data_IF_814018759101
#
_entry.id   IF_814018759101
#
_cell.length_a   1.000
_cell.length_b   1.000
_cell.length_c   1.000
_cell.angle_alpha   90.00
_cell.angle_beta   90.00
_cell.angle_gamma   90.00
#
_symmetry.space_group_name_H-M   'P 1'
#
loop_
_entity.id
_entity.type
_entity.pdbx_description
1 polymer ?
#
# COMPACT_ATOMS: atom_id res chain seq x y z
N UNK A 1 11.53 23.74 -8.01
CA UNK A 1 12.31 23.76 -6.38
C UNK A 1 11.66 22.43 -5.16
N UNK A 2 10.08 22.21 -5.24
CA UNK A 2 9.36 20.94 -4.72
C UNK A 2 10.27 19.71 -4.67
N UNK A 3 10.48 19.50 -6.31
CA UNK A 3 11.04 18.18 -6.52
C UNK A 3 12.26 18.18 -6.17
N UNK A 4 13.63 19.22 -5.76
CA UNK A 4 14.49 19.06 -5.16
C UNK A 4 14.67 18.87 -3.71
N UNK A 5 13.45 18.76 -2.51
CA UNK A 5 12.97 18.62 -1.84
C UNK A 5 12.96 17.01 -1.67
N UNK A 6 12.52 16.52 -2.19
CA UNK A 6 12.14 14.92 -2.43
C UNK A 6 13.55 14.24 -2.59
N UNK A 7 14.70 14.78 -2.58
CA UNK A 7 16.21 14.46 -2.82
C UNK A 7 16.67 14.67 -1.31
N UNK A 8 16.28 15.55 -1.04
CA UNK A 8 16.77 15.59 0.43
C UNK A 8 17.24 14.38 1.15
N UNK A 9 17.88 14.04 2.36
CA UNK A 9 17.86 13.44 3.46
C UNK A 9 17.42 13.83 4.20
N UNK A 10 16.93 15.16 5.03
CA UNK A 10 16.07 15.64 6.03
C UNK A 10 14.93 15.36 5.60
N UNK A 11 13.92 14.84 6.72
CA UNK A 11 12.85 14.16 7.12
C UNK A 11 11.83 15.52 6.73
N UNK A 12 12.18 16.68 7.46
CA UNK A 12 11.02 17.83 7.23
C UNK A 12 11.23 18.43 5.97
N UNK A 13 12.27 17.99 4.91
CA UNK A 13 11.99 18.81 3.92
C UNK A 13 11.33 17.46 3.17
N UNK A 14 11.90 16.42 3.25
CA UNK A 14 11.14 15.67 1.98
C UNK A 14 9.93 15.18 1.96
N UNK A 15 9.42 15.11 3.87
CA UNK A 15 7.74 15.37 4.03
C UNK A 15 7.45 16.46 3.60
N UNK A 16 7.86 17.92 3.33
CA UNK A 16 7.15 19.06 3.07
C UNK A 16 6.98 18.91 1.52
N UNK A 17 8.23 18.34 0.42
CA UNK A 17 7.90 18.16 -0.65
C UNK A 17 6.95 17.35 -1.11
N UNK A 18 6.71 15.70 -0.53
CA UNK A 18 5.54 15.29 -0.40
C UNK A 18 4.37 15.17 -0.48
N UNK A 19 4.22 16.36 0.58
CA UNK A 19 2.78 16.66 0.86
C UNK A 19 2.63 17.93 -0.24
N UNK A 20 3.48 18.73 -0.61
CA UNK A 20 3.44 19.82 -1.54
C UNK A 20 3.16 19.34 -3.19
N UNK A 21 4.04 18.13 -3.41
CA UNK A 21 3.48 17.48 -5.08
C UNK A 21 2.07 16.69 -4.27
N UNK A 22 1.39 16.25 -3.46
CA UNK A 22 0.50 15.41 -3.59
C UNK A 22 -0.73 16.40 -3.39
N UNK A 23 -0.54 17.88 -3.21
CA UNK A 23 -1.85 18.68 -3.13
C UNK A 23 -2.07 19.29 -4.69
N UNK A 24 -0.78 19.85 -5.42
CA UNK A 24 -0.41 20.53 -6.77
C UNK A 24 0.26 19.42 -7.67
N UNK A 25 0.15 18.56 -7.64
CA UNK A 25 0.26 17.91 -9.01
C UNK A 25 -0.80 18.02 -10.22
N UNK A 26 0.04 18.94 -10.70
CA UNK A 26 -0.79 19.07 -12.21
C UNK A 26 -0.34 18.35 -12.99
N UNK A 27 -1.25 18.44 -14.27
CA UNK A 27 -0.71 16.55 -15.12
C UNK A 27 0.22 17.43 -16.30
N UNK A 28 1.47 18.22 -15.58
CA UNK A 28 2.71 18.21 -16.36
C UNK A 28 3.42 17.02 -16.76
N UNK A 29 3.57 16.29 -17.32
CA UNK A 29 4.33 14.89 -17.74
C UNK A 29 5.45 15.02 -17.76
N UNK A 30 6.42 15.97 -17.38
CA UNK A 30 7.84 16.14 -16.96
C UNK A 30 8.07 16.24 -15.62
N UNK A 31 7.53 16.95 -14.77
CA UNK A 31 7.18 16.63 -13.21
C UNK A 31 6.85 15.47 -12.49
N UNK A 32 5.63 14.42 -13.06
CA UNK A 32 5.17 13.25 -12.98
C UNK A 32 6.55 12.43 -13.30
N UNK A 33 7.76 12.74 -14.49
CA UNK A 33 8.65 11.34 -14.58
C UNK A 33 9.59 11.61 -13.20
N UNK A 34 9.88 12.86 -12.78
CA UNK A 34 10.94 13.01 -12.25
C UNK A 34 10.11 12.81 -10.77
N UNK A 35 9.18 13.16 -9.93
CA UNK A 35 8.19 12.27 -9.07
C UNK A 35 8.76 10.77 -9.04
N UNK A 36 7.86 10.37 -10.29
CA UNK A 36 7.99 8.56 -10.27
C UNK A 36 9.60 8.38 -9.55
N UNK A 37 10.52 8.48 -10.13
CA UNK A 37 11.58 8.69 -10.33
C UNK A 37 12.57 8.84 -8.95
N UNK A 38 12.33 9.64 -8.26
CA UNK A 38 11.96 9.75 -6.31
C UNK A 38 11.52 8.94 -5.93
N UNK A 39 10.09 8.92 -6.00
CA UNK A 39 9.16 7.46 -5.03
C UNK A 39 10.18 6.11 -5.42
N UNK A 40 10.53 6.02 -7.11
CA UNK A 40 11.39 4.64 -6.94
C UNK A 40 12.65 4.24 -6.06
N UNK A 41 13.19 5.12 -5.85
CA UNK A 41 14.30 5.70 -4.98
C UNK A 41 13.94 5.37 -3.81
N UNK A 42 13.16 6.28 -2.92
CA UNK A 42 12.39 6.04 -2.06
C UNK A 42 12.16 5.41 -1.34
N UNK A 43 11.37 4.14 -2.35
CA UNK A 43 10.94 2.65 -2.35
C UNK A 43 11.92 1.89 -2.05
N UNK A 44 12.97 1.60 -2.92
CA UNK A 44 14.49 1.28 -2.71
C UNK A 44 15.21 1.48 -1.46
N UNK A 45 14.50 2.48 -0.34
CA UNK A 45 15.36 2.63 0.47
C UNK A 45 15.06 1.52 1.49
N UNK A 46 16.05 1.31 2.57
CA UNK A 46 15.74 0.77 3.87
C UNK A 46 15.17 1.71 5.21
N UNK A 47 14.97 2.58 4.76
CA UNK A 47 14.44 3.76 6.04
C UNK A 47 12.75 3.63 5.32
N UNK A 48 11.88 3.05 6.83
CA UNK A 48 10.69 2.98 6.68
C UNK A 48 9.88 3.97 6.65
N UNK A 49 10.34 5.11 7.16
CA UNK A 49 9.64 6.20 7.09
C UNK A 49 9.42 7.32 5.45
N UNK A 50 10.81 6.91 4.49
CA UNK A 50 11.07 7.36 3.51
C UNK A 50 10.11 6.51 2.65
N UNK A 51 10.00 5.19 2.42
CA UNK A 51 8.79 4.41 2.01
C UNK A 51 7.41 4.57 2.12
N UNK A 52 7.52 5.16 3.53
CA UNK A 52 6.16 5.58 3.71
C UNK A 52 5.31 6.71 3.32
N UNK A 53 6.30 7.77 3.03
CA UNK A 53 6.24 9.09 2.41
C UNK A 53 5.82 9.41 0.85
N UNK A 54 6.45 7.93 0.39
CA UNK A 54 6.54 7.66 -1.08
C UNK A 54 5.18 6.75 -0.96
N UNK A 55 4.68 6.04 -0.38
CA UNK A 55 3.90 4.89 -0.55
C UNK A 55 2.01 6.26 -0.22
N UNK A 56 2.30 6.97 0.69
CA UNK A 56 1.20 7.89 0.94
C UNK A 56 0.93 9.14 -0.14
N UNK A 57 2.19 9.14 -1.14
CA UNK A 57 2.22 10.32 -2.37
C UNK A 57 1.73 9.39 -3.28
N UNK A 58 2.01 8.38 -3.59
CA UNK A 58 1.15 7.57 -4.59
C UNK A 58 0.05 7.29 -4.15
N UNK A 59 -0.84 7.26 -3.12
CA UNK A 59 -1.91 7.01 -3.17
C UNK A 59 -2.75 8.11 -2.91
N UNK A 60 -1.84 9.45 -2.55
CA UNK A 60 -2.86 10.75 -2.43
C UNK A 60 -2.51 11.18 -3.65
N UNK A 61 -1.89 10.89 -4.93
CA UNK A 61 -1.84 10.93 -6.29
C UNK A 61 -3.26 10.32 -7.17
N UNK A 62 -2.71 8.77 -7.11
CA UNK A 62 -3.27 7.68 -7.10
C UNK A 62 -3.67 8.15 -8.84
N UNK A 63 -2.79 8.83 -10.05
CA UNK A 63 -2.97 8.88 -11.40
C UNK A 63 -2.76 7.20 -12.27
N UNK A 64 -3.30 6.87 -13.10
CA UNK A 64 -2.87 6.36 -14.40
C UNK A 64 -1.49 6.19 -14.23
N UNK A 65 -0.51 6.98 -14.32
CA UNK A 65 0.73 7.06 -14.51
C UNK A 65 1.07 6.40 -13.56
N UNK A 66 0.77 6.26 -12.08
CA UNK A 66 1.47 6.15 -10.91
C UNK A 66 1.21 4.46 -10.97
N UNK A 67 -0.06 4.02 -10.82
CA UNK A 67 -0.65 2.57 -11.23
C UNK A 67 0.11 1.65 -11.99
N UNK A 68 0.69 2.58 -13.46
CA UNK A 68 1.91 2.01 -14.37
C UNK A 68 2.81 1.39 -13.51
N UNK A 69 3.19 2.69 -13.16
CA UNK A 69 4.59 2.91 -12.45
C UNK A 69 4.74 1.96 -11.28
N UNK A 70 4.03 1.24 -10.76
CA UNK A 70 4.30 0.49 -9.27
C UNK A 70 2.93 -0.18 -9.06
N UNK A 71 2.46 -0.69 -9.92
CA UNK A 71 1.16 -1.42 -9.75
C UNK A 71 1.64 -3.19 -9.21
N UNK A 72 2.92 -3.04 -9.63
CA UNK A 72 3.64 -4.43 -9.69
C UNK A 72 4.37 -4.65 -8.45
N UNK A 73 5.52 -3.40 -8.25
CA UNK A 73 6.18 -2.97 -6.51
C UNK A 73 5.43 -3.50 -5.45
N UNK A 74 4.53 -2.25 -5.34
CA UNK A 74 3.43 -2.24 -4.03
C UNK A 74 2.95 -3.69 -3.89
N UNK A 75 2.47 -4.62 -4.42
CA UNK A 75 2.56 -5.92 -3.91
C UNK A 75 3.65 -6.42 -3.41
N UNK A 76 4.57 -6.54 -4.15
CA UNK A 76 5.55 -6.84 -3.39
C UNK A 76 6.13 -6.64 -2.49
N UNK A 77 6.50 -5.62 -2.00
CA UNK A 77 6.42 -5.08 -0.90
C UNK A 77 5.57 -4.98 0.22
N UNK A 78 4.30 -4.96 0.12
CA UNK A 78 3.34 -5.88 0.85
C UNK A 78 3.30 -6.94 1.44
N UNK A 79 4.00 -8.23 0.73
CA UNK A 79 4.03 -9.40 0.99
C UNK A 79 5.44 -9.99 1.21
N UNK A 80 6.12 -9.08 1.52
CA UNK A 80 8.04 -9.27 2.14
C UNK A 80 8.03 -9.86 3.10
N UNK A 81 8.36 -10.42 3.75
CA UNK A 81 8.96 -10.75 5.00
C UNK A 81 9.85 -9.77 6.04
N UNK A 82 10.78 -8.62 5.24
CA UNK A 82 11.43 -8.14 5.45
C UNK A 82 11.07 -6.42 6.13
N UNK A 83 9.34 -6.33 5.57
CA UNK A 83 8.83 -5.10 5.30
C UNK A 83 8.18 -5.19 7.18
N UNK A 84 8.58 -3.60 7.21
CA UNK A 84 7.83 -3.14 8.55
C UNK A 84 6.12 -3.23 9.09
N UNK A 85 5.47 -3.71 9.79
CA UNK A 85 4.43 -3.66 9.74
C UNK A 85 3.55 -2.14 9.46
N UNK A 86 3.86 -1.13 10.18
CA UNK A 86 3.61 -0.10 9.65
C UNK A 86 3.23 0.43 7.64
N UNK A 87 4.21 -0.17 6.85
CA UNK A 87 5.16 -0.10 5.77
C UNK A 87 3.98 -1.41 5.29
N UNK A 88 3.56 -2.29 5.80
CA UNK A 88 2.28 -3.34 4.82
C UNK A 88 1.62 -2.99 5.06
N UNK A 89 0.76 -1.91 6.21
CA UNK A 89 -0.39 -0.70 6.23
C UNK A 89 -0.54 -0.43 5.08
N UNK A 90 0.26 0.85 5.04
CA UNK A 90 0.46 1.66 3.70
C UNK A 90 0.51 1.49 2.68
N UNK A 91 1.39 0.20 2.24
CA UNK A 91 1.05 -0.57 0.73
C UNK A 91 -0.20 -1.41 0.80
N UNK A 92 -0.66 -1.89 1.93
CA UNK A 92 -2.54 -2.31 1.51
C UNK A 92 -3.07 -1.40 1.12
N UNK A 93 -3.17 -0.12 1.75
CA UNK A 93 -4.53 1.26 1.29
C UNK A 93 -4.02 1.51 0.32
N UNK A 94 -1.93 2.04 -0.18
CA UNK A 94 -1.97 1.87 -1.63
C UNK A 94 -2.27 1.53 -2.22
N UNK A 95 -2.06 -0.02 -2.90
CA UNK A 95 -2.70 -0.84 -3.58
C UNK A 95 -4.24 -0.93 -3.70
N UNK A 96 -4.92 -0.77 -2.74
CA UNK A 96 -6.20 -0.78 -2.64
C UNK A 96 -6.84 0.54 -3.49
N UNK A 97 -5.61 1.99 -3.54
CA UNK A 97 -6.32 3.00 -4.01
C UNK A 97 -5.79 2.87 -5.31
N UNK A 98 -4.37 2.06 -6.19
CA UNK A 98 -4.69 1.69 -7.19
C UNK A 98 -5.16 0.94 -7.76
N UNK A 99 -5.61 0.25 -6.88
CA UNK A 99 -6.67 -0.75 -7.94
C UNK A 99 -7.64 -0.25 -8.09
N UNK A 100 -7.94 0.73 -7.29
CA UNK A 100 -9.87 1.15 -7.33
C UNK A 100 -9.59 2.34 -8.56
N UNK A 101 -8.05 2.85 -8.96
CA UNK A 101 -7.86 3.82 -10.45
C UNK A 101 -7.26 3.12 -11.25
N UNK A 102 -7.08 2.27 -11.13
CA UNK A 102 -6.69 1.05 -12.73
C UNK A 102 -6.72 -0.27 -12.40
N UNK A 103 -7.81 -0.85 -12.51
CA UNK A 103 -8.19 -2.78 -12.38
C UNK A 103 -7.33 -3.00 -12.66
N UNK A 104 -7.23 -2.67 -14.37
CA UNK A 104 -6.33 -3.44 -15.42
C UNK A 104 -4.95 -3.52 -15.20
N UNK A 105 -4.14 -2.90 -14.44
CA UNK A 105 -3.19 -2.55 -14.32
C UNK A 105 -2.50 -3.45 -13.38
N UNK A 106 -3.24 -3.82 -12.49
CA UNK A 106 -2.77 -4.50 -11.19
C UNK A 106 -2.99 -6.26 -11.64
N UNK A 107 -1.66 -6.64 -11.15
CA UNK A 107 -2.14 -8.20 -11.94
C UNK A 107 -2.81 -8.85 -11.16
N UNK A 108 -3.73 -9.96 -11.35
CA UNK A 108 -4.40 -10.63 -10.47
C UNK A 108 -3.26 -11.97 -10.38
N UNK A 109 -3.61 -13.06 -9.39
CA UNK A 109 -3.26 -14.14 -8.88
C UNK A 109 -1.54 -14.21 -7.90
N UNK A 110 -0.75 -13.73 -8.72
CA UNK A 110 0.82 -13.90 -8.00
C UNK A 110 0.64 -13.85 -6.64
N UNK A 111 0.22 -12.89 -6.37
CA UNK A 111 0.09 -11.96 -5.00
C UNK A 111 -1.29 -13.02 -4.01
N UNK A 112 -2.15 -13.17 -4.63
CA UNK A 112 -3.49 -13.47 -3.83
C UNK A 112 -3.43 -14.32 -2.67
N UNK A 113 -2.76 -15.35 -2.51
CA UNK A 113 -2.25 -16.30 -1.24
C UNK A 113 -1.57 -15.67 -0.21
N UNK A 114 -0.73 -14.96 -0.63
CA UNK A 114 -0.08 -13.89 0.29
C UNK A 114 -0.80 -13.19 1.18
N UNK A 115 -1.42 -11.90 0.68
CA UNK A 115 -2.36 -11.61 0.71
C UNK A 115 -3.49 -11.91 1.40
N UNK A 116 -4.12 -12.78 1.08
CA UNK A 116 -4.90 -13.77 1.83
C UNK A 116 -3.95 -13.97 3.35
N UNK A 117 -3.30 -14.72 3.37
CA UNK A 117 -2.16 -15.31 4.58
C UNK A 117 -2.11 -13.51 5.50
N UNK A 118 -2.26 -12.43 4.78
CA UNK A 118 -2.24 -11.04 6.00
C UNK A 118 -3.53 -11.43 6.68
N UNK A 119 -4.00 -12.20 6.26
CA UNK A 119 -5.47 -11.55 7.64
C UNK A 119 -4.89 -12.46 8.83
N UNK A 120 -3.86 -13.84 8.66
CA UNK A 120 -2.81 -14.09 9.91
C UNK A 120 -1.87 -12.90 10.89
N UNK A 121 -2.09 -11.97 10.29
CA UNK A 121 -0.73 -11.39 10.85
C UNK A 121 -1.03 -11.22 12.55
N UNK A 122 0.31 -11.40 13.03
CA UNK A 122 0.09 -10.61 14.64
C UNK A 122 -0.65 -8.72 14.90
N UNK A 123 -0.02 -8.03 14.02
CA UNK A 123 -0.56 -6.74 13.77
C UNK A 123 -1.78 -6.31 13.29
N UNK A 124 -2.38 -6.02 14.32
CA UNK A 124 -4.05 -6.07 13.73
C UNK A 124 -4.30 -4.65 13.00
N UNK A 125 -3.07 -3.89 12.78
CA UNK A 125 -3.47 -2.67 11.67
C UNK A 125 -2.97 -2.68 10.74
N UNK A 126 -2.10 -3.86 10.01
CA UNK A 126 -2.05 -5.20 8.93
C UNK A 126 -3.28 -5.68 8.92
N UNK A 127 -4.01 -6.72 9.67
CA UNK A 127 -4.67 -7.42 8.92
C UNK A 127 -6.15 -6.46 8.94
N UNK A 128 -6.36 -5.06 9.39
CA UNK A 128 -7.40 -4.14 9.27
C UNK A 128 -7.05 -3.93 7.23
N UNK A 129 -5.94 -3.47 7.42
CA UNK A 129 -5.85 -2.87 5.83
C UNK A 129 -5.71 -3.75 4.75
N UNK A 130 -4.89 -5.05 4.83
CA UNK A 130 -5.22 -5.96 4.18
C UNK A 130 -6.67 -6.47 4.33
N UNK A 131 -7.62 -6.54 4.69
CA UNK A 131 -9.33 -6.54 5.13
C UNK A 131 -9.94 -5.53 3.73
N UNK A 132 -9.16 -4.43 4.28
CA UNK A 132 -10.11 -3.15 3.05
C UNK A 132 -9.36 -3.67 1.76
N UNK A 133 -8.35 -4.38 1.67
CA UNK A 133 -8.01 -4.37 0.06
C UNK A 133 -8.54 -5.56 -0.25
N UNK A 134 -8.54 -6.63 0.47
CA UNK A 134 -8.83 -8.42 0.30
C UNK A 134 -10.64 -7.47 -0.54
N UNK A 135 -11.60 -7.41 0.81
CA UNK A 135 -12.91 -6.31 0.22
C UNK A 135 -13.00 -6.17 -1.00
N UNK A 136 -11.88 -5.06 -1.59
CA UNK A 136 -12.18 -4.65 -2.89
C UNK A 136 -12.11 -5.73 -3.92
N UNK A 137 -10.89 -6.55 -4.18
CA UNK A 137 -10.50 -7.23 -4.84
C UNK A 137 -11.18 -8.43 -4.90
N UNK A 138 -12.17 -9.35 -3.74
CA UNK A 138 -13.01 -9.99 -3.88
C UNK A 138 -14.24 -9.75 -4.89
N UNK A 139 -14.84 -8.47 -4.52
CA UNK A 139 -15.84 -7.87 -5.22
C UNK A 139 -15.41 -8.19 -7.26
N UNK A 140 -13.85 -8.20 -7.26
CA UNK A 140 -13.63 -8.01 -9.00
C UNK A 140 -13.70 -9.58 -9.23
N UNK A 141 -12.82 -10.68 -8.17
CA UNK A 141 -12.89 -12.00 -8.42
C UNK A 141 -12.70 -13.08 -7.39
N UNK A 142 -14.25 -13.13 -6.99
CA UNK A 142 -14.85 -13.43 -6.06
C UNK A 142 -14.09 -15.46 -5.72
N UNK A 143 -13.66 -15.87 -6.99
CA UNK A 143 -13.00 -17.23 -7.22
C UNK A 143 -11.80 -17.60 -6.21
N UNK A 144 -11.12 -16.49 -6.59
CA UNK A 144 -9.37 -16.59 -6.21
C UNK A 144 -8.75 -15.91 -4.90
N UNK A 145 -10.20 -15.68 -3.68
CA UNK A 145 -10.19 -14.73 -2.70
C UNK A 145 -11.40 -16.04 -2.05
N UNK A 146 -11.93 -16.89 -2.72
CA UNK A 146 -12.41 -17.89 -1.27
C UNK A 146 -11.87 -18.39 -0.06
N UNK A 147 -10.53 -18.56 -0.31
CA UNK A 147 -9.46 -18.90 0.98
C UNK A 147 -9.75 -17.84 2.14
N UNK A 148 -9.75 -16.36 1.72
CA UNK A 148 -10.02 -15.47 2.16
C UNK A 148 -10.97 -15.63 3.49
N UNK A 149 -12.57 -16.40 3.62
CA UNK A 149 -13.53 -16.54 4.03
C UNK A 149 -12.84 -17.27 5.12
N UNK A 150 -11.97 -18.56 5.43
CA UNK A 150 -12.27 -19.00 6.93
C UNK A 150 -11.12 -18.43 7.78
N UNK A 151 -10.41 -18.00 7.00
CA UNK A 151 -9.50 -17.16 7.89
C UNK A 151 -10.11 -16.14 8.41
N UNK A 152 -10.69 -15.05 8.07
CA UNK A 152 -11.53 -14.24 8.55
C UNK A 152 -12.36 -14.96 9.43
N UNK A 153 -13.37 -15.87 9.69
CA UNK A 153 -14.31 -16.72 10.41
C UNK A 153 -13.62 -16.76 11.72
N UNK A 154 -12.26 -17.63 11.46
CA UNK A 154 -11.53 -17.71 12.45
C UNK A 154 -10.97 -16.67 13.26
N UNK A 155 -10.73 -15.58 12.36
CA UNK A 155 -9.89 -14.62 13.32
C UNK A 155 -11.17 -13.67 14.00
N UNK A 156 -12.57 -13.30 13.17
CA UNK A 156 -13.40 -13.01 13.74
C UNK A 156 -13.55 -13.38 15.44
N UNK A 157 -13.98 -15.05 14.96
CA UNK A 157 -13.87 -15.50 16.34
C UNK A 157 -13.31 -15.68 17.79
N UNK A 158 -11.64 -15.69 17.53
CA UNK A 158 -10.65 -15.29 17.77
C UNK A 158 -10.67 -13.76 18.69
N UNK A 159 -11.15 -12.72 17.85
CA UNK A 159 -11.17 -11.52 18.57
C UNK A 159 -12.89 -11.46 19.31
N UNK A 160 -13.53 -11.90 19.52
CA UNK A 160 -14.76 -11.90 19.97
C UNK A 160 -14.79 -12.87 21.00
N UNK A 161 -13.76 -14.06 21.23
CA UNK A 161 -13.98 -15.28 22.56
C UNK A 161 -12.55 -14.22 23.25
N UNK A 162 -11.55 -13.55 22.62
CA UNK A 162 -10.88 -13.04 23.44
C UNK A 162 -11.28 -11.80 24.74
N UNK A 163 -12.04 -11.25 23.91
CA UNK A 163 -12.77 -9.91 25.15
C UNK A 163 -13.76 -10.62 26.27
N UNK A 164 -14.07 -11.70 26.28
CA UNK A 164 -14.64 -12.94 27.05
C UNK A 164 -13.92 -13.15 28.27
N UNK A 165 -12.46 -12.81 28.14
CA UNK A 165 -11.32 -13.46 28.71
C UNK A 165 -11.18 -12.90 30.16
N UNK A 166 -10.96 -11.15 29.62
CA UNK A 166 -10.82 -10.24 30.74
C UNK A 166 -11.91 -9.80 31.56
N UNK A 167 -12.86 -10.14 31.37
CA UNK A 167 -14.15 -10.39 32.25
C UNK A 167 -14.42 -11.11 33.18
#
# INVERSE_FOLDING_TARGET
EAVNLLSSNKYSEKQIGYLFISVLVNTNSDLIKLIIQSIKNDLSSRNPVHVNLALQCIANIGSKEMAEAFGNEIPKLLVSGDTMDVVKQSAALCLLRLFRTSQEIIPSGEWTSRIIHLLNDQHMGVVTAATSLIDALVKKNPEEYKGCVSLAVSRLSRIVTASYTDL
#
